data_IF_490599128368
#
_entry.id   IF_490599128368
#
_cell.length_a   1.000
_cell.length_b   1.000
_cell.length_c   1.000
_cell.angle_alpha   90.00
_cell.angle_beta   90.00
_cell.angle_gamma   90.00
#
_symmetry.space_group_name_H-M   'P 1'
#
loop_
_entity.id
_entity.type
_entity.pdbx_description
1 polymer ?
#
# COMPACT_ATOMS: atom_id res chain seq x y z
N UNK A 1 -62.16 32.71 -5.28
CA UNK A 1 -61.36 33.84 -6.26
C UNK A 1 -60.00 33.35 -6.33
N UNK A 2 -59.72 33.08 -7.57
CA UNK A 2 -59.72 33.45 -9.09
C UNK A 2 -58.80 34.83 -9.30
N UNK A 3 -57.47 35.03 -9.76
CA UNK A 3 -57.68 35.90 -10.73
C UNK A 3 -55.62 35.43 -11.32
N UNK A 4 -55.13 34.99 -11.74
CA UNK A 4 -55.01 35.11 -13.13
C UNK A 4 -53.53 36.05 -13.84
N UNK A 5 -53.14 35.93 -13.87
CA UNK A 5 -51.86 35.55 -15.91
C UNK A 5 -51.61 36.78 -15.73
N UNK A 6 -49.91 37.05 -16.07
CA UNK A 6 -49.76 37.43 -17.13
C UNK A 6 -48.20 37.30 -17.48
N UNK A 7 -47.98 36.58 -18.70
CA UNK A 7 -46.95 36.18 -19.53
C UNK A 7 -46.13 37.85 -20.31
N UNK A 8 -44.81 38.19 -20.04
CA UNK A 8 -44.39 38.49 -21.09
C UNK A 8 -42.75 38.03 -21.32
N UNK A 9 -43.26 37.43 -22.46
CA UNK A 9 -41.92 36.81 -23.28
C UNK A 9 -41.31 38.25 -23.49
N UNK A 10 -39.87 38.12 -23.65
CA UNK A 10 -38.63 38.78 -24.40
C UNK A 10 -38.04 37.83 -24.66
N UNK A 11 -38.20 37.26 -26.28
CA UNK A 11 -36.97 36.74 -26.80
C UNK A 11 -35.51 37.54 -27.15
N UNK A 12 -34.46 36.63 -26.81
CA UNK A 12 -33.29 36.52 -27.01
C UNK A 12 -32.65 35.83 -27.97
N UNK A 13 -32.39 35.88 -28.82
CA UNK A 13 -32.21 35.27 -30.16
C UNK A 13 -30.54 34.81 -29.46
N UNK A 14 -30.27 33.07 -29.84
CA UNK A 14 -28.62 32.67 -29.32
C UNK A 14 -27.67 33.46 -30.47
N UNK A 15 -26.73 34.17 -29.76
CA UNK A 15 -25.42 34.07 -30.77
C UNK A 15 -24.63 33.36 -30.86
N UNK A 16 -24.71 32.61 -31.71
CA UNK A 16 -23.51 31.52 -32.50
C UNK A 16 -22.09 32.50 -31.66
N UNK A 17 -21.20 31.14 -31.27
CA UNK A 17 -19.75 31.86 -31.21
C UNK A 17 -19.04 30.74 -30.22
N UNK A 18 -19.04 29.52 -30.51
CA UNK A 18 -18.34 28.51 -30.49
C UNK A 18 -17.17 28.59 -30.84
N UNK A 19 -16.27 29.57 -29.85
CA UNK A 19 -14.79 29.59 -30.61
C UNK A 19 -13.81 28.52 -30.19
N UNK A 20 -13.41 27.73 -30.70
CA UNK A 20 -12.33 26.41 -30.32
C UNK A 20 -11.54 26.87 -29.74
N UNK A 21 -11.29 26.42 -28.80
CA UNK A 21 -9.96 26.42 -28.22
C UNK A 21 -8.68 25.01 -29.33
N UNK A 22 -8.41 25.52 -30.21
CA UNK A 22 -7.38 24.86 -30.87
C UNK A 22 -6.54 25.73 -31.76
N UNK A 23 -5.23 25.73 -31.06
CA UNK A 23 -3.98 26.26 -31.46
C UNK A 23 -3.13 27.43 -30.65
N UNK A 24 -2.75 26.20 -30.10
CA UNK A 24 -1.33 26.60 -29.32
C UNK A 24 -0.19 25.60 -29.06
N UNK A 25 -0.04 25.00 -30.26
CA UNK A 25 1.17 23.79 -30.57
C UNK A 25 2.46 25.16 -32.12
N UNK A 26 2.41 25.90 -31.84
CA UNK A 26 3.40 26.83 -32.66
C UNK A 26 4.78 25.79 -32.53
N UNK A 27 5.66 25.03 -33.47
CA UNK A 27 6.09 24.55 -33.56
C UNK A 27 7.79 25.02 -32.92
N UNK A 28 7.75 24.02 -31.89
CA UNK A 28 9.56 24.32 -31.86
C UNK A 28 10.29 23.43 -32.47
N UNK A 29 11.37 23.87 -33.48
CA UNK A 29 12.15 23.24 -33.94
C UNK A 29 13.22 22.22 -33.02
N UNK A 30 12.98 20.95 -33.47
CA UNK A 30 13.45 19.97 -33.21
C UNK A 30 15.66 20.44 -33.43
N UNK A 31 16.36 20.72 -32.55
CA UNK A 31 17.79 20.71 -32.85
C UNK A 31 17.90 19.40 -32.29
N UNK A 32 19.15 18.72 -33.92
CA UNK A 32 19.43 17.13 -33.63
C UNK A 32 20.13 16.75 -32.50
N UNK A 33 19.68 16.48 -30.81
CA UNK A 33 20.66 16.39 -29.94
C UNK A 33 21.68 15.53 -30.22
N UNK A 34 22.58 15.58 -30.68
CA UNK A 34 24.27 14.90 -30.53
C UNK A 34 24.18 14.03 -29.40
N UNK A 35 24.46 12.79 -30.24
CA UNK A 35 24.61 11.33 -28.97
C UNK A 35 25.94 11.47 -28.36
N UNK A 36 25.80 12.00 -27.41
CA UNK A 36 26.81 11.70 -26.24
C UNK A 36 26.18 10.89 -25.41
N UNK A 37 27.11 9.86 -25.66
CA UNK A 37 26.71 8.47 -24.61
C UNK A 37 27.27 9.19 -22.96
N UNK A 38 26.32 9.86 -22.51
CA UNK A 38 26.34 9.88 -21.33
C UNK A 38 25.81 8.69 -20.66
N UNK A 39 26.64 7.54 -19.85
CA UNK A 39 26.71 6.57 -19.44
C UNK A 39 25.45 6.56 -18.56
N UNK A 40 24.20 5.93 -19.13
CA UNK A 40 22.97 5.02 -18.20
C UNK A 40 23.47 4.60 -17.05
N UNK A 41 23.82 5.13 -15.98
CA UNK A 41 23.39 4.74 -14.92
C UNK A 41 22.30 3.70 -14.61
N UNK A 42 22.06 2.06 -14.33
CA UNK A 42 20.95 1.98 -14.72
C UNK A 42 20.16 1.70 -13.03
N UNK A 43 20.83 2.63 -12.22
CA UNK A 43 19.96 2.37 -11.03
C UNK A 43 18.68 3.61 -10.93
N UNK A 44 18.84 4.38 -12.15
CA UNK A 44 16.96 5.23 -11.24
C UNK A 44 16.08 5.04 -12.50
N UNK A 45 16.06 3.77 -13.35
CA UNK A 45 14.66 3.42 -13.71
C UNK A 45 14.18 2.27 -13.15
N UNK A 46 14.52 1.95 -12.46
CA UNK A 46 14.70 0.23 -11.46
C UNK A 46 14.51 0.50 -9.72
N UNK A 47 14.20 2.01 -9.37
CA UNK A 47 13.37 2.72 -8.27
C UNK A 47 12.35 2.43 -8.08
N UNK A 48 10.79 1.65 -8.47
CA UNK A 48 9.66 1.93 -8.69
C UNK A 48 9.31 0.34 -7.98
N UNK A 49 9.76 -0.70 -8.38
CA UNK A 49 9.31 -2.57 -8.41
C UNK A 49 10.11 -3.15 -8.15
N UNK A 50 10.02 -3.51 -6.94
CA UNK A 50 10.86 -4.90 -5.90
C UNK A 50 10.47 -5.82 -6.45
N UNK A 51 10.62 -6.86 -6.94
CA UNK A 51 10.36 -8.40 -6.75
C UNK A 51 10.65 -9.22 -5.75
N UNK A 52 9.35 -9.15 -5.05
CA UNK A 52 9.40 -10.03 -3.65
C UNK A 52 8.76 -11.53 -3.88
N UNK A 53 9.45 -12.37 -3.00
CA UNK A 53 9.60 -13.58 -2.90
C UNK A 53 9.03 -13.92 -1.41
N UNK A 54 8.21 -15.18 -1.22
CA UNK A 54 8.34 -15.79 0.15
C UNK A 54 9.80 -16.84 0.43
N UNK A 55 9.98 -16.75 1.69
CA UNK A 55 10.76 -17.25 2.20
C UNK A 55 11.09 -19.15 1.20
N UNK A 56 10.38 -19.35 1.49
CA UNK A 56 9.55 -20.97 1.28
C UNK A 56 10.33 -21.00 -0.36
N UNK A 57 10.53 -20.17 -1.21
CA UNK A 57 10.49 -19.75 -2.85
C UNK A 57 11.97 -19.79 -2.69
N UNK A 58 13.18 -19.20 -1.93
CA UNK A 58 14.44 -19.03 -1.93
C UNK A 58 15.25 -20.70 -1.82
N UNK A 59 16.27 -21.13 -2.47
CA UNK A 59 17.09 -22.04 -2.46
C UNK A 59 18.06 -21.71 -2.62
N UNK A 60 18.51 -22.51 -1.32
CA UNK A 60 20.18 -22.19 -1.13
C UNK A 60 21.01 -23.77 -2.27
N UNK A 61 21.83 -23.79 -2.79
CA UNK A 61 22.69 -24.66 -3.49
C UNK A 61 23.23 -25.37 -2.30
N UNK A 62 23.12 -26.84 -1.76
CA UNK A 62 23.82 -27.76 -1.20
C UNK A 62 24.80 -27.93 -1.82
N UNK A 63 25.40 -26.59 -2.96
CA UNK A 63 27.18 -27.14 -3.46
C UNK A 63 27.99 -26.02 -2.65
N UNK A 64 27.87 -25.46 -2.04
CA UNK A 64 28.97 -24.81 -1.27
C UNK A 64 28.54 -22.97 -2.17
N UNK A 65 27.44 -22.62 -2.91
CA UNK A 65 27.23 -21.64 -3.58
C UNK A 65 26.81 -20.73 -2.72
N UNK A 66 26.95 -19.34 -2.03
CA UNK A 66 27.05 -18.58 -1.36
C UNK A 66 25.93 -18.07 -1.74
N UNK A 67 25.13 -17.97 -2.96
CA UNK A 67 24.35 -17.17 -3.58
C UNK A 67 22.69 -17.51 -3.33
N UNK A 68 21.89 -17.07 -2.49
CA UNK A 68 20.50 -17.81 -2.75
C UNK A 68 19.85 -17.40 -4.13
N UNK A 69 19.02 -18.59 -4.67
CA UNK A 69 17.93 -18.36 -5.97
C UNK A 69 17.05 -18.29 -5.23
N UNK A 70 15.75 -17.61 -6.80
CA UNK A 70 14.88 -18.81 -6.70
C UNK A 70 14.61 -18.53 -8.20
N UNK A 71 13.28 -19.93 -8.48
CA UNK A 71 12.58 -19.74 -9.89
C UNK A 71 11.24 -19.65 -9.83
N UNK A 72 11.28 -19.01 -10.77
CA UNK A 72 9.84 -18.82 -11.13
C UNK A 72 9.75 -19.62 -12.49
N UNK A 73 8.33 -19.97 -12.73
CA UNK A 73 7.63 -20.71 -13.82
C UNK A 73 7.21 -20.06 -15.07
N UNK A 74 7.64 -19.85 -15.97
CA UNK A 74 6.91 -19.35 -17.31
C UNK A 74 5.42 -18.75 -16.79
N UNK A 75 4.83 -18.76 -16.59
CA UNK A 75 3.84 -18.61 -16.29
C UNK A 75 3.43 -17.87 -14.94
N UNK A 76 4.42 -17.38 -14.25
CA UNK A 76 4.40 -16.78 -12.93
C UNK A 76 4.48 -15.19 -13.62
N UNK A 77 3.29 -14.57 -13.23
CA UNK A 77 3.21 -13.11 -13.43
C UNK A 77 4.56 -12.19 -13.22
N UNK A 78 5.52 -12.41 -12.31
CA UNK A 78 6.78 -12.09 -12.26
C UNK A 78 7.73 -12.49 -13.79
N UNK A 79 7.78 -13.37 -13.78
CA UNK A 79 8.71 -13.84 -14.78
C UNK A 79 7.68 -13.28 -16.58
N UNK A 80 6.54 -13.02 -16.52
CA UNK A 80 5.67 -12.38 -17.41
C UNK A 80 5.85 -11.01 -17.21
N UNK A 81 6.27 -10.13 -16.41
CA UNK A 81 6.49 -8.73 -16.09
C UNK A 81 7.73 -8.08 -16.29
N UNK A 82 8.95 -9.52 -15.71
CA UNK A 82 10.37 -9.44 -16.53
C UNK A 82 10.19 -9.09 -18.13
N UNK A 83 9.50 -9.92 -18.57
CA UNK A 83 10.11 -10.62 -20.07
C UNK A 83 9.31 -9.15 -20.70
N UNK A 84 7.91 -9.00 -20.55
CA UNK A 84 6.90 -8.04 -21.39
C UNK A 84 7.03 -6.26 -21.38
N UNK A 85 6.84 -6.14 -19.41
CA UNK A 85 7.36 -5.10 -18.82
C UNK A 85 8.48 -4.22 -18.85
N UNK A 86 9.32 -5.56 -17.96
CA UNK A 86 10.76 -4.66 -18.17
C UNK A 86 11.63 -5.12 -19.03
N UNK A 87 11.31 -5.94 -20.09
CA UNK A 87 12.24 -6.71 -21.21
C UNK A 87 13.37 -6.95 -20.84
N UNK A 88 13.62 -7.51 -19.75
CA UNK A 88 15.18 -8.18 -19.08
C UNK A 88 15.62 -9.47 -19.99
N UNK A 89 17.41 -9.38 -19.97
CA UNK A 89 18.29 -9.93 -20.65
C UNK A 89 18.96 -10.72 -19.86
N UNK A 90 19.22 -11.64 -20.02
CA UNK A 90 20.14 -12.49 -19.04
C UNK A 90 21.49 -11.85 -18.58
N UNK A 91 22.01 -11.79 -17.08
CA UNK A 91 22.77 -10.51 -16.79
C UNK A 91 22.32 -9.28 -16.56
N UNK A 92 20.85 -8.69 -16.87
CA UNK A 92 20.42 -8.11 -16.16
C UNK A 92 19.81 -7.96 -14.87
N UNK A 93 20.30 -6.77 -14.03
CA UNK A 93 20.15 -6.93 -12.69
C UNK A 93 18.42 -6.22 -12.19
N UNK A 94 17.44 -6.45 -11.06
CA UNK A 94 16.54 -6.05 -10.71
C UNK A 94 16.49 -6.21 -9.12
N UNK A 95 15.83 -5.40 -8.58
CA UNK A 95 15.94 -5.28 -7.19
C UNK A 95 14.62 -6.06 -6.42
N UNK A 96 15.22 -7.05 -5.55
CA UNK A 96 14.68 -7.92 -5.38
C UNK A 96 14.25 -8.33 -3.70
N UNK A 97 13.76 -9.01 -2.55
CA UNK A 97 13.05 -8.49 -1.74
C UNK A 97 12.66 -10.35 -1.18
N UNK A 98 12.98 -10.36 0.08
CA UNK A 98 12.04 -11.73 0.77
C UNK A 98 11.73 -11.41 1.66
N UNK A 99 9.92 -11.46 1.68
CA UNK A 99 9.12 -10.85 2.71
C UNK A 99 9.47 -11.28 3.81
N UNK A 100 8.93 -10.26 5.06
CA UNK A 100 9.23 -10.62 6.29
C UNK A 100 7.49 -11.09 6.65
N UNK A 101 7.20 -11.97 7.44
CA UNK A 101 6.15 -11.99 8.10
C UNK A 101 6.18 -11.88 10.19
N UNK A 102 5.63 -11.38 10.69
CA UNK A 102 5.48 -11.68 12.00
C UNK A 102 4.79 -12.83 12.38
N UNK A 103 6.18 -14.23 12.00
CA UNK A 103 5.82 -15.35 12.59
C UNK A 103 6.70 -15.86 13.64
N UNK A 104 5.47 -15.83 14.92
CA UNK A 104 5.95 -16.38 15.73
C UNK A 104 7.23 -17.39 15.87
N UNK A 105 8.41 -17.12 16.53
CA UNK A 105 9.48 -17.77 16.87
C UNK A 105 9.95 -19.18 16.61
N UNK A 106 9.04 -20.29 15.98
CA UNK A 106 8.93 -21.21 16.55
C UNK A 106 9.11 -22.08 15.25
N UNK A 107 9.27 -21.10 13.63
CA UNK A 107 9.34 -22.22 12.31
C UNK A 107 10.74 -21.68 11.82
N UNK A 108 11.99 -21.76 12.74
CA UNK A 108 13.43 -21.67 11.69
C UNK A 108 13.59 -22.44 11.03
N UNK A 109 13.28 -22.50 9.62
CA UNK A 109 14.24 -23.05 8.64
C UNK A 109 15.18 -22.51 7.88
N UNK A 110 16.47 -22.97 7.25
CA UNK A 110 17.05 -22.58 6.59
C UNK A 110 16.88 -20.98 5.23
N UNK A 111 15.56 -21.33 5.21
CA UNK A 111 14.88 -19.88 4.50
C UNK A 111 14.61 -18.74 5.15
N UNK A 112 14.08 -18.59 6.16
CA UNK A 112 13.92 -17.94 6.91
C UNK A 112 15.29 -17.01 7.43
N UNK A 113 16.42 -17.23 7.16
CA UNK A 113 17.63 -16.54 7.33
C UNK A 113 17.69 -15.42 6.61
N UNK A 114 16.88 -15.46 5.23
CA UNK A 114 16.54 -14.04 4.47
C UNK A 114 15.54 -13.40 4.76
N UNK A 115 14.09 -13.29 5.27
CA UNK A 115 13.78 -12.87 5.14
C UNK A 115 13.32 -11.58 5.88
N UNK A 116 12.86 -10.64 5.57
CA UNK A 116 13.26 -9.23 5.47
C UNK A 116 15.19 -8.49 4.88
N UNK A 117 15.31 -9.44 4.26
CA UNK A 117 15.94 -9.04 3.64
C UNK A 117 15.92 -8.55 2.15
N UNK A 118 16.78 -7.66 1.45
CA UNK A 118 16.47 -6.80 0.00
C UNK A 118 17.85 -6.79 -0.59
N UNK A 119 17.97 -6.95 -2.13
CA UNK A 119 19.11 -6.59 -2.76
C UNK A 119 18.56 -5.86 -3.87
N UNK A 120 19.67 -4.77 -4.42
CA UNK A 120 19.31 -4.00 -5.71
C UNK A 120 20.09 -4.82 -6.89
N UNK A 121 20.56 -6.01 -6.58
CA UNK A 121 22.18 -6.41 -7.13
C UNK A 121 21.41 -7.71 -7.93
N UNK A 122 20.32 -8.28 -7.91
CA UNK A 122 19.42 -9.40 -8.24
C UNK A 122 19.63 -9.09 -9.70
N UNK A 123 20.51 -10.80 -10.29
CA UNK A 123 20.79 -11.00 -11.85
C UNK A 123 19.84 -11.92 -11.83
N UNK A 124 19.48 -12.17 -12.94
CA UNK A 124 18.87 -12.67 -14.63
C UNK A 124 19.12 -13.46 -14.69
N UNK A 125 18.91 -14.75 -14.98
CA UNK A 125 19.02 -15.63 -16.36
C UNK A 125 17.45 -16.55 -16.48
N UNK A 126 17.11 -16.58 -17.85
CA UNK A 126 16.82 -16.77 -18.62
C UNK A 126 16.61 -18.87 -18.82
N UNK A 127 16.03 -19.46 -18.42
CA UNK A 127 16.28 -21.06 -18.56
C UNK A 127 15.20 -21.66 -19.89
N UNK A 128 15.54 -21.11 -21.26
CA UNK A 128 14.49 -21.66 -21.99
C UNK A 128 14.55 -23.18 -22.07
N UNK A 129 12.91 -23.81 -22.84
CA UNK A 129 11.62 -24.45 -22.54
C UNK A 129 11.57 -24.84 -23.86
N UNK A 130 11.11 -25.93 -24.15
CA UNK A 130 11.01 -26.64 -25.29
C UNK A 130 11.67 -26.49 -26.34
N UNK A 131 11.25 -25.86 -27.55
CA UNK A 131 12.37 -25.37 -29.19
C UNK A 131 12.63 -24.52 -29.01
N UNK A 132 12.38 -23.82 -27.75
CA UNK A 132 13.18 -22.17 -27.47
C UNK A 132 14.85 -22.06 -27.05
N UNK A 133 15.40 -22.22 -28.17
CA UNK A 133 17.22 -22.21 -27.99
C UNK A 133 17.37 -20.90 -27.54
N UNK A 134 16.72 -19.80 -28.06
CA UNK A 134 17.28 -17.83 -27.22
C UNK A 134 16.96 -17.74 -25.88
N UNK A 135 17.63 -17.42 -25.24
CA UNK A 135 17.58 -16.81 -23.67
C UNK A 135 17.16 -16.03 -23.79
N UNK A 136 16.66 -14.94 -24.19
CA UNK A 136 15.88 -13.93 -24.18
C UNK A 136 14.60 -13.48 -24.90
N UNK A 137 13.49 -12.91 -24.25
CA UNK A 137 12.14 -12.86 -24.64
C UNK A 137 12.00 -12.46 -26.12
N UNK A 138 11.31 -13.02 -26.63
CA UNK A 138 10.57 -12.89 -27.49
C UNK A 138 10.67 -11.50 -28.39
N UNK A 139 10.14 -11.14 -29.40
CA UNK A 139 9.76 -9.79 -30.11
C UNK A 139 8.49 -9.37 -29.38
N UNK A 140 7.68 -10.30 -29.42
CA UNK A 140 6.15 -10.05 -28.05
C UNK A 140 6.45 -9.66 -27.22
N UNK A 141 7.63 -10.05 -26.34
CA UNK A 141 7.73 -10.13 -24.91
C UNK A 141 7.44 -11.01 -24.33
N UNK A 142 7.61 -12.52 -25.50
CA UNK A 142 7.15 -13.50 -24.35
C UNK A 142 7.62 -14.14 -23.50
N UNK A 143 7.58 -14.84 -22.27
CA UNK A 143 9.32 -15.55 -21.32
C UNK A 143 9.50 -16.19 -22.29
N UNK A 144 10.93 -16.97 -22.90
CA UNK A 144 11.57 -17.74 -23.20
C UNK A 144 11.24 -19.16 -22.33
N UNK A 145 11.16 -19.18 -21.45
CA UNK A 145 10.89 -20.44 -20.04
C UNK A 145 10.86 -19.80 -19.20
N UNK A 146 11.31 -20.46 -18.36
CA UNK A 146 11.43 -20.42 -16.65
C UNK A 146 12.47 -18.84 -16.20
N UNK A 147 12.35 -18.27 -14.93
CA UNK A 147 13.04 -16.99 -14.95
C UNK A 147 13.91 -17.63 -13.29
N UNK A 148 14.86 -17.68 -13.45
CA UNK A 148 16.05 -18.06 -12.04
C UNK A 148 16.70 -16.25 -12.19
N UNK A 149 16.70 -15.80 -10.58
CA UNK A 149 17.11 -14.90 -9.81
C UNK A 149 17.67 -15.51 -9.18
N UNK A 150 19.53 -14.84 -9.02
CA UNK A 150 20.26 -15.15 -7.96
C UNK A 150 20.22 -13.54 -7.29
N UNK A 151 20.22 -13.80 -5.89
CA UNK A 151 19.49 -12.74 -4.94
C UNK A 151 21.04 -12.61 -4.39
N UNK A 152 22.05 -11.61 -5.01
CA UNK A 152 23.57 -11.20 -4.86
C UNK A 152 23.25 -9.95 -3.61
N UNK A 153 24.03 -9.97 -2.68
CA UNK A 153 24.39 -8.82 -1.62
C UNK A 153 23.21 -8.77 -0.98
N UNK A 154 22.22 -9.56 -0.41
CA UNK A 154 21.51 -9.54 0.39
C UNK A 154 21.74 -8.91 1.96
N UNK A 155 21.16 -7.84 2.37
CA UNK A 155 21.12 -6.90 3.59
C UNK A 155 19.36 -7.24 4.10
N UNK A 156 19.81 -7.16 6.00
CA UNK A 156 18.03 -6.52 5.97
C UNK A 156 17.64 -5.23 5.42
N UNK A 157 16.58 -5.03 5.44
CA UNK A 157 15.67 -3.70 4.79
C UNK A 157 15.47 -2.92 5.95
N UNK A 158 16.29 -1.76 5.85
CA UNK A 158 16.49 -0.44 6.98
C UNK A 158 15.51 0.68 5.67
N UNK A 159 14.45 0.89 6.78
CA UNK A 159 13.88 2.03 5.85
C UNK A 159 14.75 3.37 5.97
N UNK A 160 16.07 3.86 5.94
CA UNK A 160 16.93 4.76 6.12
C UNK A 160 18.08 4.65 5.89
N UNK A 161 18.09 4.18 4.29
CA UNK A 161 19.24 4.15 3.45
C UNK A 161 19.78 5.26 2.80
N UNK A 162 18.94 6.89 2.79
CA UNK A 162 19.21 7.93 2.61
C UNK A 162 20.26 8.78 4.07
N UNK A 163 20.55 8.51 4.88
CA UNK A 163 21.25 9.16 6.04
C UNK A 163 22.35 8.35 6.68
N UNK A 164 23.72 8.60 6.18
CA UNK A 164 24.75 7.53 6.45
C UNK A 164 25.40 8.04 8.08
N UNK A 165 24.52 8.84 8.44
CA UNK A 165 24.99 9.01 9.93
C UNK A 165 24.57 7.88 11.06
N UNK A 166 24.72 6.89 10.96
CA UNK A 166 24.68 5.43 12.04
C UNK A 166 23.69 5.58 13.30
N UNK A 167 22.96 5.83 13.29
CA UNK A 167 21.67 5.00 14.28
C UNK A 167 20.86 3.73 14.11
N UNK A 168 21.63 2.61 14.48
CA UNK A 168 20.82 1.55 14.07
C UNK A 168 19.69 1.48 15.09
N UNK A 169 18.98 2.06 15.61
CA UNK A 169 17.51 2.17 15.72
C UNK A 169 16.55 2.38 14.56
N UNK A 170 16.18 1.43 13.93
CA UNK A 170 15.09 1.38 12.94
C UNK A 170 13.88 1.22 13.40
N UNK A 171 13.53 2.56 13.99
CA UNK A 171 12.09 3.28 14.57
C UNK A 171 11.59 3.51 13.34
N UNK A 172 10.82 2.30 12.72
CA UNK A 172 9.48 2.90 11.96
C UNK A 172 8.95 3.65 12.45
N UNK A 173 8.04 4.61 12.11
CA UNK A 173 7.11 5.01 12.32
C UNK A 173 6.06 3.87 12.58
N UNK A 174 5.60 3.96 13.61
CA UNK A 174 3.95 2.84 13.89
C UNK A 174 2.84 3.38 13.59
N UNK A 175 2.49 3.09 12.15
CA UNK A 175 0.98 3.67 11.48
C UNK A 175 0.02 2.32 11.37
N UNK A 176 -0.83 2.28 12.40
CA UNK A 176 -1.78 0.95 12.20
C UNK A 176 -3.06 1.76 11.86
N UNK A 177 -4.12 0.98 11.43
CA UNK A 177 -5.54 1.20 10.68
C UNK A 177 -6.46 0.41 11.43
N UNK A 178 -7.21 0.76 11.88
CA UNK A 178 -8.73 0.00 12.12
C UNK A 178 -10.06 0.49 10.79
N UNK A 179 -10.47 -0.35 9.80
CA UNK A 179 -10.63 0.06 9.35
C UNK A 179 -12.21 -0.71 9.40
N UNK A 180 -13.61 -0.31 9.53
CA UNK A 180 -14.40 -0.93 9.53
C UNK A 180 -14.77 -1.46 7.75
N UNK A 181 -15.06 -2.99 7.98
CA UNK A 181 -15.06 -3.68 6.31
C UNK A 181 -15.73 -3.09 5.22
N UNK A 182 -15.08 -2.57 3.92
CA UNK A 182 -15.38 -2.04 3.27
C UNK A 182 -16.21 -3.15 2.25
N UNK A 183 -17.07 -3.19 1.38
CA UNK A 183 -17.83 -4.40 0.45
C UNK A 183 -16.50 -4.90 0.22
N UNK A 184 -16.17 -5.94 -0.18
CA UNK A 184 -15.07 -7.06 -1.02
C UNK A 184 -14.29 -6.61 -2.01
N UNK A 185 -15.32 -6.05 -3.07
CA UNK A 185 -14.27 -5.50 -4.35
C UNK A 185 -13.87 -4.03 -3.94
N UNK A 186 -14.39 -3.26 -3.15
CA UNK A 186 -13.24 -2.31 -2.81
C UNK A 186 -12.32 -2.89 -2.10
N UNK A 187 -12.55 -3.13 -0.57
CA UNK A 187 -11.43 -4.16 0.28
C UNK A 187 -10.13 -4.70 -0.86
N UNK A 188 -10.45 -5.33 -1.96
CA UNK A 188 -9.64 -5.51 -2.73
C UNK A 188 -8.86 -4.86 -3.55
N UNK A 189 -9.05 -3.70 -3.62
CA UNK A 189 -8.43 -2.81 -4.43
C UNK A 189 -8.01 -1.75 -3.03
N UNK A 190 -8.45 -1.76 -2.31
CA UNK A 190 -7.81 -1.22 -0.63
C UNK A 190 -6.43 -2.05 0.00
N UNK A 191 -6.52 -3.02 -0.47
CA UNK A 191 -5.42 -3.86 0.42
C UNK A 191 -3.98 -3.57 -0.46
N UNK A 192 -3.82 -3.63 -1.95
CA UNK A 192 -2.13 -3.10 -1.89
C UNK A 192 -2.28 -1.36 -2.01
N UNK A 193 -3.25 -0.28 -1.59
CA UNK A 193 -2.93 1.02 -1.34
C UNK A 193 -2.35 0.86 -0.22
N UNK A 194 -2.93 0.38 1.34
CA UNK A 194 -3.10 0.01 2.63
C UNK A 194 -1.59 -0.36 2.69
N UNK A 195 -0.86 -1.27 1.95
CA UNK A 195 0.22 -2.01 2.38
C UNK A 195 1.20 -1.46 1.80
N UNK A 196 0.88 -0.98 0.55
CA UNK A 196 2.24 0.41 -0.20
C UNK A 196 2.53 1.65 0.78
N UNK A 197 1.47 2.10 1.39
CA UNK A 197 1.53 2.93 2.14
C UNK A 197 1.97 2.56 3.69
N UNK A 198 2.27 1.64 3.88
CA UNK A 198 3.18 1.09 5.24
C UNK A 198 2.56 1.12 6.68
N UNK A 199 1.50 0.18 6.73
CA UNK A 199 0.79 -0.18 7.69
C UNK A 199 1.23 -1.10 8.64
N UNK A 200 1.64 -1.04 9.63
CA UNK A 200 1.89 -2.14 10.44
C UNK A 200 1.03 -3.46 10.67
N UNK A 201 -0.30 -2.44 11.38
CA UNK A 201 -1.33 -3.57 12.21
C UNK A 201 -2.75 -3.04 11.07
N UNK A 202 -3.15 -3.91 10.37
CA UNK A 202 -4.49 -3.28 9.56
C UNK A 202 -5.53 -4.20 10.96
N UNK A 203 -6.34 -3.58 11.10
CA UNK A 203 -7.68 -4.46 12.17
C UNK A 203 -8.51 -4.21 10.98
N UNK A 204 -9.46 -5.28 10.32
CA UNK A 204 -10.50 -5.23 9.61
C UNK A 204 -11.79 -5.55 10.81
N UNK A 205 -12.67 -4.75 10.79
CA UNK A 205 -13.77 -4.80 12.01
C UNK A 205 -14.86 -4.57 11.34
N UNK A 206 -15.98 -5.55 12.27
CA UNK A 206 -17.69 -5.36 12.07
C UNK A 206 -17.79 -3.43 12.66
N UNK A 207 -18.88 -3.23 12.11
CA UNK A 207 -19.68 -1.89 11.95
C UNK A 207 -21.32 -2.34 11.98
N UNK A 208 -21.57 -1.24 12.80
CA UNK A 208 -23.43 -1.56 12.65
C UNK A 208 -23.90 -1.27 10.96
N UNK A 209 -23.42 -0.43 9.86
CA UNK A 209 -23.74 -0.18 9.19
C UNK A 209 -22.88 -1.56 7.90
N UNK A 210 -21.74 -2.49 8.48
CA UNK A 210 -21.37 -3.44 7.85
C UNK A 210 -22.10 -4.48 7.79
N UNK A 211 -22.91 -4.87 6.27
CA UNK A 211 -23.07 -6.39 6.37
C UNK A 211 -22.15 -7.58 6.84
N UNK A 212 -23.22 -8.14 7.59
CA UNK A 212 -22.34 -9.33 7.88
C UNK A 212 -21.64 -10.54 7.28
N UNK A 213 -22.42 -11.18 5.75
CA UNK A 213 -22.15 -11.13 4.14
C UNK A 213 -20.70 -11.06 4.16
N UNK A 214 -20.21 -9.54 4.30
CA UNK A 214 -18.70 -9.49 3.69
C UNK A 214 -17.51 -10.33 4.50
N UNK A 215 -17.85 -10.25 5.52
CA UNK A 215 -16.64 -11.91 6.17
C UNK A 215 -17.08 -13.27 5.43
N UNK A 216 -17.87 -13.40 4.86
CA UNK A 216 -18.03 -14.79 4.16
C UNK A 216 -17.63 -14.40 2.85
N UNK A 217 -16.66 -13.09 2.48
CA UNK A 217 -16.14 -12.84 0.97
C UNK A 217 -14.84 -13.76 0.56
N UNK A 218 -14.62 -14.22 -0.67
CA UNK A 218 -13.87 -15.40 -1.17
C UNK A 218 -12.55 -14.40 -0.54
N UNK A 219 -12.56 -13.41 -0.47
CA UNK A 219 -11.01 -12.55 0.74
C UNK A 219 -10.60 -13.43 1.62
N UNK A 220 -11.53 -13.68 2.35
CA UNK A 220 -11.56 -14.45 3.77
C UNK A 220 -11.14 -15.97 3.61
N UNK A 221 -12.26 -16.32 2.69
CA UNK A 221 -12.21 -17.56 1.93
C UNK A 221 -10.33 -18.16 1.97
N UNK A 222 -9.84 -17.84 1.31
CA UNK A 222 -8.74 -18.12 0.68
C UNK A 222 -7.72 -16.83 0.83
N UNK A 223 -7.21 -17.08 2.19
CA UNK A 223 -6.22 -16.41 2.87
C UNK A 223 -4.60 -15.71 2.01
N UNK A 224 -4.43 -16.65 0.98
CA UNK A 224 -3.31 -16.47 -0.16
C UNK A 224 -4.01 -15.23 -1.19
N UNK A 225 -4.89 -15.35 -1.44
CA UNK A 225 -5.27 -13.79 -2.45
C UNK A 225 -5.45 -12.72 -1.69
N UNK A 226 -5.68 -12.76 -0.47
CA UNK A 226 -5.75 -11.80 0.61
C UNK A 226 -4.10 -11.13 0.46
N UNK A 227 -3.33 -12.39 1.25
CA UNK A 227 -2.15 -12.07 1.11
C UNK A 227 -1.42 -12.05 0.04
N UNK A 228 -1.58 -12.06 -1.12
CA UNK A 228 -1.22 -11.66 -2.94
C UNK A 228 -1.32 -10.15 -2.50
N UNK A 229 -2.70 -9.66 -2.41
CA UNK A 229 -2.59 -7.98 -2.54
C UNK A 229 -1.79 -7.46 -2.14
N UNK A 230 -1.35 -7.75 -0.98
CA UNK A 230 -0.74 -7.66 -0.03
C UNK A 230 1.13 -7.22 -0.49
N UNK A 231 1.27 -8.10 -0.82
CA UNK A 231 2.52 -8.37 -1.58
C UNK A 231 2.41 -7.18 -3.02
N UNK A 232 1.45 -7.56 -3.58
CA UNK A 232 1.39 -6.19 -4.51
C UNK A 232 1.80 -4.87 -4.36
N UNK A 233 1.39 -4.36 -3.17
CA UNK A 233 1.17 -3.09 -2.50
C UNK A 233 3.16 -3.08 -1.88
N UNK A 234 3.33 -3.86 -1.42
CA UNK A 234 4.87 -3.91 -1.06
C UNK A 234 5.56 -4.36 -2.84
N UNK A 235 5.37 -4.83 -3.04
CA UNK A 235 6.09 -4.10 -4.55
C UNK A 235 6.54 -3.16 -4.95
N UNK A 236 5.31 -2.31 -5.38
CA UNK A 236 4.89 -0.64 -5.53
C UNK A 236 6.16 0.03 -4.52
N UNK A 237 6.32 -0.19 -3.03
CA UNK A 237 6.52 0.67 -1.97
C UNK A 237 8.02 0.30 -1.77
N UNK A 238 8.73 -0.84 -2.28
CA UNK A 238 9.78 -1.57 -1.81
C UNK A 238 9.93 -1.99 -0.63
N UNK A 239 9.08 -2.26 -0.32
CA UNK A 239 8.98 -2.81 1.54
C UNK A 239 9.10 -4.36 1.57
N UNK A 240 9.39 -4.77 2.26
CA UNK A 240 9.43 -6.49 2.78
C UNK A 240 8.30 -6.62 4.20
N UNK A 241 8.00 -6.25 4.77
CA UNK A 241 7.31 -6.35 6.08
C UNK A 241 5.73 -6.16 5.46
N UNK A 242 5.30 -7.29 5.57
CA UNK A 242 3.73 -7.16 5.28
C UNK A 242 3.21 -6.79 6.60
N UNK A 243 1.87 -6.00 6.24
CA UNK A 243 1.44 -5.69 7.65
C UNK A 243 0.39 -7.23 8.32
N UNK A 244 0.25 -7.01 9.59
CA UNK A 244 0.16 -7.80 10.31
C UNK A 244 -1.58 -7.19 9.88
N UNK A 245 -2.49 -8.81 10.15
CA UNK A 245 -4.08 -8.94 9.99
C UNK A 245 -5.18 -9.39 10.92
N UNK A 246 -5.54 -8.43 11.76
CA UNK A 246 -6.78 -9.43 12.39
C UNK A 246 -8.34 -8.80 12.04
N UNK A 247 -8.82 -9.46 11.85
CA UNK A 247 -10.41 -9.61 11.67
C UNK A 247 -11.06 -10.18 12.79
N UNK A 248 -11.93 -9.08 13.09
CA UNK A 248 -13.02 -8.96 14.03
C UNK A 248 -14.24 -8.64 13.86
N UNK A 249 -14.97 -9.48 14.04
CA UNK A 249 -16.74 -9.68 13.71
C UNK A 249 -17.83 -9.09 15.04
N UNK A 250 -16.80 -8.76 15.73
CA UNK A 250 -17.65 -7.42 16.81
C UNK A 250 -16.81 -6.38 17.34
N UNK A 251 -17.17 -5.59 16.78
CA UNK A 251 -16.57 -4.65 17.39
C UNK A 251 -16.47 -3.92 18.67
N UNK A 252 -17.72 -3.92 19.43
CA UNK A 252 -17.78 -3.59 21.00
C UNK A 252 -16.72 -4.75 21.50
N UNK A 253 -17.25 -5.76 21.38
CA UNK A 253 -15.96 -7.17 22.11
C UNK A 253 -14.41 -6.45 21.51
N UNK A 254 -13.83 -6.60 20.49
CA UNK A 254 -12.91 -5.81 20.18
C UNK A 254 -12.07 -4.74 21.49
N UNK A 255 -13.25 -3.60 21.56
CA UNK A 255 -12.73 -2.51 21.95
C UNK A 255 -12.77 -3.09 23.41
N UNK A 256 -13.51 -3.87 23.89
CA UNK A 256 -13.69 -4.19 25.23
C UNK A 256 -12.08 -4.98 25.54
N UNK A 257 -11.87 -6.03 24.89
CA UNK A 257 -11.12 -7.27 25.49
C UNK A 257 -10.01 -6.71 24.48
N UNK A 258 -9.50 -6.74 23.52
CA UNK A 258 -8.62 -6.67 22.42
C UNK A 258 -7.53 -5.68 22.21
N UNK A 259 -8.23 -4.36 22.18
CA UNK A 259 -7.63 -3.04 21.95
C UNK A 259 -7.03 -2.77 22.71
N UNK A 260 -7.00 -2.39 24.09
CA UNK A 260 -5.88 -1.82 24.90
C UNK A 260 -4.43 -2.82 24.39
N UNK A 261 -4.88 -4.26 24.36
CA UNK A 261 -3.46 -5.27 23.87
C UNK A 261 -2.64 -4.62 23.16
N UNK A 262 -3.41 -4.31 21.84
CA UNK A 262 -2.92 -4.23 20.79
C UNK A 262 -2.10 -3.04 20.39
N UNK A 263 -3.27 -1.92 20.96
CA UNK A 263 -2.64 -0.43 20.76
C UNK A 263 -2.92 0.30 21.95
N UNK A 264 -1.97 -0.02 23.24
CA UNK A 264 -2.21 0.60 24.44
C UNK A 264 -2.16 2.01 24.23
N UNK A 265 -2.87 2.96 24.90
CA UNK A 265 -3.35 4.52 25.21
C UNK A 265 -2.20 5.21 25.80
N UNK A 266 -0.85 4.47 26.31
CA UNK A 266 0.20 4.99 26.84
C UNK A 266 1.10 5.08 25.93
N UNK A 267 0.83 4.24 24.50
CA UNK A 267 2.10 3.89 23.84
C UNK A 267 1.64 4.37 21.67
N UNK A 268 0.07 4.53 22.04
CA UNK A 268 -1.15 5.25 20.71
C UNK A 268 -1.48 6.12 20.46
N UNK A 269 -1.21 7.27 19.81
CA UNK A 269 -2.16 8.51 19.56
C UNK A 269 -3.23 7.47 19.19
N UNK A 270 -4.62 7.36 19.40
CA UNK A 270 -5.63 7.25 18.78
C UNK A 270 -6.42 7.77 18.58
N UNK A 271 -7.08 7.44 17.09
CA UNK A 271 -7.78 8.45 16.66
C UNK A 271 -8.45 7.94 15.83
N UNK A 272 -10.09 9.15 15.66
CA UNK A 272 -10.89 8.12 14.58
C UNK A 272 -11.50 9.21 13.76
N UNK A 273 -11.21 9.11 12.63
CA UNK A 273 -12.02 9.48 11.54
C UNK A 273 -13.31 9.61 11.30
N UNK A 274 -14.08 10.91 11.60
CA UNK A 274 -15.55 11.33 11.44
C UNK A 274 -14.96 12.99 11.67
N UNK A 275 -16.65 13.28 10.21
CA UNK A 275 -16.94 14.48 9.92
C UNK A 275 -17.33 15.26 11.53
N UNK A 276 -17.51 16.20 11.27
CA UNK A 276 -18.39 16.78 12.94
C UNK A 276 -19.78 16.84 12.54
N UNK A 277 -20.34 15.99 14.09
CA UNK A 277 -21.52 15.59 14.40
C UNK A 277 -22.53 17.43 14.36
N UNK A 278 -23.64 17.09 13.93
CA UNK A 278 -24.57 18.02 13.91
C UNK A 278 -24.82 18.02 15.49
N UNK A 279 -24.43 19.44 16.10
CA UNK A 279 -24.52 19.78 17.42
C UNK A 279 -23.26 19.84 18.52
N UNK A 280 -22.63 19.12 17.82
CA UNK A 280 -20.82 19.16 18.31
C UNK A 280 -20.45 20.36 18.61
N UNK A 281 -20.17 20.48 20.40
CA UNK A 281 -19.74 21.80 20.33
C UNK A 281 -18.11 21.93 20.05
N UNK A 282 -17.27 20.95 19.99
CA UNK A 282 -15.58 20.78 19.57
C UNK A 282 -15.78 20.60 18.33
N UNK A 283 -14.60 20.85 17.69
CA UNK A 283 -14.78 20.95 16.45
C UNK A 283 -13.97 19.81 16.25
N UNK A 284 -14.06 18.45 15.33
CA UNK A 284 -13.00 17.69 15.31
C UNK A 284 -11.54 18.33 14.56
N UNK A 285 -10.64 17.66 15.09
CA UNK A 285 -8.91 17.94 15.16
C UNK A 285 -8.30 17.64 14.20
N UNK A 286 -7.17 19.01 13.26
CA UNK A 286 -6.38 18.29 12.36
C UNK A 286 -5.81 17.11 12.54
N UNK A 287 -5.37 16.36 11.28
CA UNK A 287 -4.31 14.85 11.94
C UNK A 287 -3.06 15.56 12.86
N UNK A 288 -2.68 16.89 12.30
CA UNK A 288 -1.23 17.48 13.22
C UNK A 288 -1.80 18.54 14.27
N UNK A 289 -2.83 18.33 15.09
CA UNK A 289 -3.12 19.04 16.47
C UNK A 289 -3.19 17.73 17.35
N UNK A 290 -3.22 16.67 17.38
CA UNK A 290 -3.74 15.24 17.12
C UNK A 290 -2.55 15.16 18.72
N UNK A 291 -2.74 14.73 20.14
CA UNK A 291 -1.81 14.58 21.07
C UNK A 291 -1.28 13.00 20.58
N UNK A 292 -0.21 13.35 20.86
CA UNK A 292 1.03 11.96 21.26
C UNK A 292 0.80 11.73 23.20
N UNK A 293 1.08 10.08 23.22
CA UNK A 293 1.50 9.83 24.76
C UNK A 293 2.87 10.88 24.56
N UNK A 294 3.08 11.33 25.81
CA UNK A 294 4.76 12.27 25.91
C UNK A 294 5.66 10.99 26.31
N UNK A 295 5.11 10.04 26.76
CA UNK A 295 6.56 8.99 27.39
C UNK A 295 7.80 8.16 26.43
N UNK A 296 7.14 8.61 24.95
CA UNK A 296 7.82 8.00 24.09
C UNK A 296 8.53 8.38 22.73
N UNK A 297 9.97 8.07 22.68
CA UNK A 297 10.68 8.96 21.57
C UNK A 297 10.38 8.70 20.07
N UNK A 298 9.12 7.61 19.94
CA UNK A 298 8.61 7.27 18.77
C UNK A 298 7.57 7.78 18.70
N UNK A 299 6.75 8.51 17.63
CA UNK A 299 5.48 8.00 18.11
C UNK A 299 4.66 7.17 16.79
N UNK A 300 3.43 6.95 17.66
CA UNK A 300 2.81 5.50 16.96
C UNK A 300 1.70 6.40 17.27
N UNK A 301 0.88 5.91 15.86
CA UNK A 301 -0.96 6.33 15.77
C UNK A 301 -1.73 4.79 15.27
N UNK A 302 -2.92 4.65 15.61
CA UNK A 302 -3.98 4.17 15.43
C UNK A 302 -5.13 4.45 14.90
N UNK A 303 -5.70 4.78 13.23
CA UNK A 303 -6.62 5.36 13.07
C UNK A 303 -7.86 4.07 12.38
N UNK A 304 -8.93 4.70 13.48
CA UNK A 304 -10.55 4.25 12.94
C UNK A 304 -10.77 5.11 11.82
N UNK A 305 -11.34 3.65 11.07
CA UNK A 305 -12.13 4.37 9.65
C UNK A 305 -13.24 3.74 9.45
N UNK A 306 -14.21 4.53 9.37
CA UNK A 306 -15.57 3.90 9.22
C UNK A 306 -16.28 3.17 7.60
N UNK A 307 -17.26 2.56 7.30
CA UNK A 307 -17.69 2.17 6.53
C UNK A 307 -18.08 3.28 5.23
N UNK A 308 -18.90 3.06 4.24
CA UNK A 308 -19.16 3.59 3.65
C UNK A 308 -20.31 4.71 3.77
N UNK A 309 -21.16 4.33 4.96
CA UNK A 309 -22.12 4.72 5.22
C UNK A 309 -21.50 5.42 6.92
N UNK A 310 -20.41 5.47 7.47
CA UNK A 310 -19.82 6.35 8.21
C UNK A 310 -20.00 5.28 9.93
N UNK A 311 -19.72 5.23 10.54
CA UNK A 311 -19.99 4.97 12.26
C UNK A 311 -21.29 5.38 12.85
N UNK A 312 -21.87 4.04 12.99
CA UNK A 312 -23.52 4.80 13.62
C UNK A 312 -23.34 5.80 14.98
N UNK A 313 -23.92 6.79 15.02
CA UNK A 313 -24.34 8.03 16.07
C UNK A 313 -25.44 7.53 17.17
N UNK A 314 -25.28 8.19 17.81
CA UNK A 314 -23.97 7.96 18.96
C UNK A 314 -23.32 6.98 19.41
N UNK A 315 -23.65 5.95 19.47
CA UNK A 315 -23.37 4.13 19.60
C UNK A 315 -21.86 4.51 19.69
N UNK A 316 -21.32 3.95 18.16
CA UNK A 316 -20.27 3.67 18.11
C UNK A 316 -18.98 4.74 18.40
N UNK A 317 -19.69 5.43 18.05
CA UNK A 317 -18.32 7.59 18.70
C UNK A 317 -18.36 7.40 19.85
N UNK A 318 -19.18 7.16 20.53
CA UNK A 318 -19.64 7.16 22.18
C UNK A 318 -18.16 6.15 22.53
N UNK A 319 -18.40 4.62 22.01
CA UNK A 319 -17.32 3.66 22.37
C UNK A 319 -16.29 4.15 22.01
N UNK A 320 -15.74 4.90 20.83
CA UNK A 320 -14.28 4.64 20.63
C UNK A 320 -14.05 6.37 21.16
N UNK A 321 -14.71 7.68 21.45
CA UNK A 321 -14.20 8.54 22.54
C UNK A 321 -14.15 8.56 23.87
N UNK A 322 -15.23 7.35 24.32
CA UNK A 322 -14.36 6.81 25.73
C UNK A 322 -13.49 6.28 26.30
N UNK A 323 -12.55 5.83 25.08
CA UNK A 323 -11.52 4.79 24.84
C UNK A 323 -10.24 5.55 24.66
N UNK A 324 -11.02 7.01 24.93
CA UNK A 324 -9.54 8.17 24.30
C UNK A 324 -9.35 8.10 23.09
N UNK A 325 -10.24 8.03 22.01
CA UNK A 325 -10.32 8.41 20.33
C UNK A 325 -10.45 9.82 19.95
N UNK A 326 -9.31 10.65 19.45
CA UNK A 326 -9.41 11.84 19.36
C UNK A 326 -10.15 11.67 17.85
N UNK A 327 -11.53 12.35 17.68
CA UNK A 327 -11.95 12.73 16.42
C UNK A 327 -11.19 13.68 15.61
N UNK A 328 -10.91 13.60 14.44
CA UNK A 328 -10.34 13.87 13.41
C UNK A 328 -10.98 14.43 12.22
N UNK A 329 -10.95 15.50 10.95
CA UNK A 329 -11.21 15.91 9.84
C UNK A 329 -9.95 15.81 9.05
N UNK A 330 -10.52 15.78 7.84
CA UNK A 330 -9.72 16.56 6.66
C UNK A 330 -10.40 17.09 6.14
N UNK A 331 -11.38 18.06 6.74
CA UNK A 331 -11.85 19.15 5.94
C UNK A 331 -13.39 18.87 5.81
N UNK A 332 -14.04 19.48 5.03
CA UNK A 332 -15.62 19.70 4.73
C UNK A 332 -16.44 18.56 3.80
N UNK A 333 -15.31 17.87 3.31
CA UNK A 333 -15.83 17.38 1.89
C UNK A 333 -15.60 15.85 2.42
N UNK A 334 -17.08 15.23 1.95
CA UNK A 334 -17.07 13.50 2.36
C UNK A 334 -16.46 12.86 1.15
N UNK A 335 -15.49 12.20 2.00
CA UNK A 335 -14.13 11.42 1.20
C UNK A 335 -15.20 10.13 0.82
N UNK A 336 -14.73 9.52 -0.31
CA UNK A 336 -15.08 7.98 -0.39
C UNK A 336 -14.07 7.05 0.20
N UNK A 337 -14.35 5.90 1.42
CA UNK A 337 -13.33 4.88 2.38
C UNK A 337 -12.01 4.92 1.61
N UNK A 338 -11.90 4.83 0.31
CA UNK A 338 -9.88 4.17 -0.36
C UNK A 338 -9.54 6.02 -0.18
N UNK A 339 -10.27 6.87 -0.16
CA UNK A 339 -9.65 7.97 -1.03
C UNK A 339 -8.91 8.07 0.31
N UNK A 340 -10.45 8.30 1.72
CA UNK A 340 -9.77 8.61 3.05
C UNK A 340 -9.37 8.11 3.77
N UNK A 341 -8.54 6.61 3.60
CA UNK A 341 -7.84 5.45 4.27
C UNK A 341 -6.33 6.13 3.52
N UNK A 342 -6.62 6.46 2.15
CA UNK A 342 -4.97 7.11 1.57
C UNK A 342 -4.24 8.39 1.86
N UNK A 343 -5.56 9.13 1.84
CA UNK A 343 -5.26 10.79 2.67
C UNK A 343 -4.53 10.58 4.22
N UNK A 344 -5.35 10.03 4.86
CA UNK A 344 -5.13 9.82 6.60
C UNK A 344 -3.81 8.92 6.89
N UNK A 345 -3.83 8.18 6.41
CA UNK A 345 -2.16 7.13 6.23
C UNK A 345 -1.37 8.10 5.84
N UNK A 346 -1.28 8.95 4.47
CA UNK A 346 0.09 9.87 4.86
C UNK A 346 0.19 10.93 5.48
N UNK A 347 -1.23 11.51 6.00
CA UNK A 347 -1.24 12.92 7.38
C UNK A 347 -0.98 12.07 8.25
N UNK A 348 -0.53 10.48 8.73
CA UNK A 348 -0.17 10.25 9.67
C UNK A 348 1.56 9.58 9.54
N UNK A 349 1.88 9.19 9.22
CA UNK A 349 2.67 9.30 8.23
C UNK A 349 3.95 10.73 8.64
N UNK A 350 2.99 12.00 8.37
CA UNK A 350 4.00 12.76 8.16
C UNK A 350 4.14 13.39 9.52
N UNK A 351 3.10 13.11 10.64
CA UNK A 351 3.16 13.35 11.89
C UNK A 351 3.91 12.77 12.95
N UNK A 352 4.21 11.35 12.54
CA UNK A 352 4.98 10.18 13.06
C UNK A 352 6.29 11.03 12.67
N UNK A 353 6.83 11.26 11.80
CA UNK A 353 7.94 11.73 11.37
C UNK A 353 8.89 12.78 12.22
N UNK A 354 7.95 13.56 12.40
CA UNK A 354 7.98 14.80 13.39
C UNK A 354 8.55 13.97 14.75
#
# INVERSE_FOLDING_TARGET
>A
MAAALHALAVGIRPRSGVTAFSTFYKHIPRKPFGRTQAAFHPSTALKLNRFLFDPSEVVVADDGSEVPTVTLSKDDYRTVHAAKILGLQNGDCLRAGVVAEDVGADTAGNADAYAGCVTDQATIEWLPEGKIKKACPTKNGDPPGSLRIALESLAPFTESSDNPQGDTSSTSDSVSLILALPRPLQLGRMLPMISQMGVDHLVLTAAKKVPKDYFGSHLFRKPQVLRKLLIEGLCQSGDVKIPKITVVKRLKRFTEDDLDALFPADEYARVIAHPQRVGQTEAPKRMREVSFPESKRQRKVVIAVGPEGGWEEPYELDIFQSLGFQQITMGTRVLRSDVAVVSLLSLAHDVCSE
#
